data_IF_647762244597
#
_entry.id   IF_647762244597
#
_cell.length_a   1.000
_cell.length_b   1.000
_cell.length_c   1.000
_cell.angle_alpha   90.00
_cell.angle_beta   90.00
_cell.angle_gamma   90.00
#
_symmetry.space_group_name_H-M   'P 1'
#
loop_
_entity.id
_entity.type
_entity.pdbx_description
1 polymer ?
#
# COMPACT_ATOMS: atom_id res chain seq x y z
N UNK A 1 -4.32 61.49 3.71
CA UNK A 1 -4.12 60.29 4.23
C UNK A 1 -4.32 59.03 3.69
N UNK A 2 -4.97 59.18 2.32
CA UNK A 2 -5.73 58.03 1.50
C UNK A 2 -4.22 56.80 0.73
N UNK A 3 -2.59 57.86 0.13
CA UNK A 3 -2.06 57.69 -0.40
C UNK A 3 -1.06 56.69 0.68
N UNK A 4 -0.84 56.95 2.37
CA UNK A 4 -0.08 56.35 2.80
C UNK A 4 -0.88 54.90 3.19
N UNK A 5 -2.06 54.82 3.21
CA UNK A 5 -2.84 53.72 3.44
C UNK A 5 -2.43 52.58 1.81
N UNK A 6 -2.89 52.51 1.01
CA UNK A 6 -2.48 52.46 -0.15
C UNK A 6 -0.70 51.90 -0.34
N UNK A 7 0.19 52.35 0.09
CA UNK A 7 1.38 52.27 0.09
C UNK A 7 1.50 51.25 1.34
N UNK A 8 1.31 51.30 2.35
CA UNK A 8 1.47 50.70 3.23
C UNK A 8 0.79 49.05 2.68
N UNK A 9 -0.47 49.03 2.00
CA UNK A 9 -1.34 47.91 1.28
C UNK A 9 -0.37 47.18 0.51
N UNK A 10 0.20 47.96 -0.56
CA UNK A 10 1.17 47.27 -1.57
C UNK A 10 2.53 46.67 -0.97
N UNK A 11 2.85 47.36 -0.24
CA UNK A 11 3.91 46.87 0.82
C UNK A 11 3.69 45.24 1.67
N UNK A 12 2.52 46.05 2.09
CA UNK A 12 2.02 44.14 3.02
C UNK A 12 1.77 43.09 1.97
N UNK A 13 1.17 43.79 0.81
CA UNK A 13 1.16 42.33 -0.28
C UNK A 13 2.50 41.98 -1.03
N UNK A 14 3.40 43.14 -1.32
CA UNK A 14 4.99 42.14 -1.78
C UNK A 14 5.37 41.37 -0.65
N UNK A 15 5.20 41.80 0.66
CA UNK A 15 5.58 40.92 1.97
C UNK A 15 5.20 39.72 1.62
N UNK A 16 3.98 39.97 1.58
CA UNK A 16 2.74 38.52 1.73
C UNK A 16 3.69 37.56 0.37
N UNK A 17 3.19 38.48 -0.94
CA UNK A 17 3.93 37.53 -1.67
C UNK A 17 4.73 36.93 -1.48
N UNK A 18 6.09 37.15 -1.17
CA UNK A 18 7.41 37.00 -1.19
C UNK A 18 7.37 35.62 0.30
N UNK A 19 6.38 35.90 0.96
CA UNK A 19 6.31 35.23 2.02
C UNK A 19 5.71 33.93 1.68
N UNK A 20 4.96 34.03 0.56
CA UNK A 20 3.77 33.24 -0.36
C UNK A 20 4.76 32.05 -1.62
N UNK A 21 5.60 33.20 -1.78
CA UNK A 21 6.93 32.04 -2.63
C UNK A 21 7.98 31.18 -1.40
N UNK A 22 8.39 31.79 -0.10
CA UNK A 22 8.80 31.08 0.78
C UNK A 22 8.16 29.50 0.84
N UNK A 23 6.95 29.64 1.37
CA UNK A 23 5.69 28.46 1.72
C UNK A 23 5.74 27.54 0.10
N UNK A 24 5.49 28.19 -0.76
CA UNK A 24 5.78 27.35 -1.87
C UNK A 24 7.25 26.77 -1.62
N UNK A 25 8.22 27.15 -1.96
CA UNK A 25 9.48 26.87 -1.70
C UNK A 25 9.60 25.41 -0.75
N UNK A 26 9.41 25.70 0.56
CA UNK A 26 9.15 24.91 1.61
C UNK A 26 8.83 23.41 1.41
N UNK A 27 7.52 23.74 0.78
CA UNK A 27 6.69 22.09 0.46
C UNK A 27 7.53 21.34 -0.94
N UNK A 28 7.54 22.14 -1.47
CA UNK A 28 8.72 22.01 -2.72
C UNK A 28 9.72 20.86 -2.27
N UNK A 29 10.50 21.79 -1.24
CA UNK A 29 11.16 20.67 -1.04
C UNK A 29 10.85 19.57 0.06
N UNK A 30 10.16 19.40 0.90
CA UNK A 30 9.20 18.08 1.35
C UNK A 30 9.26 17.25 0.38
N UNK A 31 8.34 17.60 -1.02
CA UNK A 31 8.00 17.01 -1.76
C UNK A 31 9.23 15.97 -2.69
N UNK A 32 10.30 16.83 -2.79
CA UNK A 32 11.32 16.33 -3.83
C UNK A 32 12.14 15.56 -2.85
N UNK A 33 12.03 16.02 -1.59
CA UNK A 33 12.86 14.61 -0.36
C UNK A 33 11.85 13.82 -0.32
N UNK A 34 10.81 13.72 -0.91
CA UNK A 34 9.65 12.41 -0.39
C UNK A 34 10.15 12.39 0.79
N UNK A 35 9.11 13.69 1.92
CA UNK A 35 9.60 13.77 3.06
C UNK A 35 8.30 12.76 4.00
N UNK A 36 8.23 11.42 4.70
CA UNK A 36 7.28 10.50 5.10
C UNK A 36 6.14 11.55 5.71
N UNK A 37 5.38 11.00 5.82
CA UNK A 37 3.66 11.91 6.65
C UNK A 37 4.21 12.58 7.94
N UNK A 38 4.66 11.71 9.07
CA UNK A 38 5.21 12.28 10.24
C UNK A 38 5.90 13.40 10.04
N UNK A 39 7.09 13.55 9.15
CA UNK A 39 7.56 14.58 9.49
C UNK A 39 7.15 15.92 8.50
N UNK A 40 6.58 15.70 7.41
CA UNK A 40 5.77 16.44 6.54
C UNK A 40 4.49 17.11 7.90
N UNK A 41 3.95 16.52 8.95
CA UNK A 41 3.22 17.04 9.66
C UNK A 41 3.90 18.03 10.69
N UNK A 42 4.95 17.88 11.29
CA UNK A 42 5.51 18.16 12.15
C UNK A 42 6.27 19.60 11.31
N UNK A 43 6.85 19.65 10.17
CA UNK A 43 7.50 20.61 9.69
C UNK A 43 6.32 21.49 8.98
N UNK A 44 5.16 21.31 8.97
CA UNK A 44 3.91 22.20 8.31
C UNK A 44 3.38 22.62 9.51
N UNK A 45 3.08 21.59 11.11
CA UNK A 45 2.70 22.54 12.04
C UNK A 45 3.55 23.49 12.88
N UNK A 46 5.34 23.14 12.61
CA UNK A 46 6.48 24.49 12.79
C UNK A 46 6.14 25.50 12.20
N UNK A 47 5.84 25.22 10.84
CA UNK A 47 5.98 26.97 9.66
C UNK A 47 4.51 27.68 9.88
N UNK A 48 3.12 26.93 10.34
CA UNK A 48 2.25 27.61 10.70
C UNK A 48 2.11 28.24 12.25
N UNK A 49 2.60 27.55 12.79
CA UNK A 49 2.59 28.11 14.35
C UNK A 49 1.83 27.77 14.83
N UNK A 50 0.63 26.63 14.26
CA UNK A 50 0.05 26.15 15.55
C UNK A 50 -0.39 24.70 14.92
N UNK A 51 -1.18 23.89 15.74
CA UNK A 51 -1.33 22.37 15.18
C UNK A 51 -2.03 22.13 13.64
N UNK A 52 -1.54 20.97 13.33
CA UNK A 52 -2.20 20.85 11.35
C UNK A 52 -2.32 18.74 11.79
N UNK A 53 -3.61 18.86 11.01
CA UNK A 53 -3.22 16.98 10.81
C UNK A 53 -4.03 16.89 9.27
N UNK A 54 -3.94 15.83 9.41
CA UNK A 54 -4.59 15.30 8.17
C UNK A 54 -5.59 13.52 8.45
N UNK A 55 -6.82 13.59 7.60
CA UNK A 55 -7.52 12.54 8.36
C UNK A 55 -8.20 11.89 6.47
N UNK A 56 -8.18 10.74 6.97
CA UNK A 56 -8.14 10.16 5.52
C UNK A 56 -9.32 8.66 6.00
N UNK A 57 -10.62 8.77 5.62
CA UNK A 57 -11.79 8.15 6.25
C UNK A 57 -11.86 6.84 5.85
N UNK A 58 -11.26 6.43 4.40
CA UNK A 58 -11.49 4.90 3.54
C UNK A 58 -10.10 4.57 4.19
N UNK A 59 -8.93 4.61 4.75
CA UNK A 59 -7.32 4.39 5.23
C UNK A 59 -7.87 4.30 6.51
N UNK A 60 -8.53 5.00 7.69
CA UNK A 60 -8.99 5.14 8.79
C UNK A 60 -7.98 5.90 9.63
N UNK A 61 -7.19 6.99 9.02
CA UNK A 61 -6.22 7.43 9.42
C UNK A 61 -6.50 9.01 10.28
N UNK A 62 -6.58 9.49 10.95
CA UNK A 62 -6.49 10.75 11.42
C UNK A 62 -5.27 11.10 12.45
N UNK A 63 -4.53 11.90 12.22
CA UNK A 63 -3.32 12.32 12.66
C UNK A 63 -3.10 13.92 12.97
N UNK A 64 -2.90 14.05 14.06
CA UNK A 64 -2.25 15.78 14.26
C UNK A 64 -1.14 15.80 14.65
N UNK A 65 -0.39 17.11 14.61
CA UNK A 65 0.80 17.27 15.42
C UNK A 65 1.15 18.60 15.49
N UNK A 66 1.52 18.74 16.45
CA UNK A 66 1.74 20.56 17.48
C UNK A 66 2.98 21.01 17.01
N UNK A 67 3.61 20.26 16.26
CA UNK A 67 5.18 20.48 15.48
C UNK A 67 6.29 19.76 15.96
N UNK A 68 6.44 19.03 17.41
CA UNK A 68 7.43 18.00 17.94
C UNK A 68 7.03 16.55 17.87
N UNK A 69 5.76 16.37 18.16
CA UNK A 69 5.26 14.99 18.05
C UNK A 69 3.96 14.81 16.74
N UNK A 70 4.00 13.17 16.55
CA UNK A 70 2.35 13.05 15.71
C UNK A 70 2.34 11.91 16.37
N UNK A 71 0.43 12.12 16.77
CA UNK A 71 -0.42 11.25 17.78
C UNK A 71 -1.64 11.25 17.01
N UNK A 72 -2.28 10.09 17.31
CA UNK A 72 -3.62 10.06 16.51
C UNK A 72 -4.79 11.13 17.04
N UNK A 73 -5.48 11.79 16.43
CA UNK A 73 -7.00 12.34 16.55
C UNK A 73 -7.85 11.44 16.76
N UNK A 74 -8.96 11.96 17.64
CA UNK A 74 -10.19 11.36 17.51
C UNK A 74 -10.88 11.75 16.28
N UNK A 75 -10.69 13.20 16.25
CA UNK A 75 -11.31 14.00 15.21
C UNK A 75 -10.97 15.35 14.23
N UNK A 76 -11.50 15.65 13.36
CA UNK A 76 -10.38 16.90 13.33
C UNK A 76 -11.79 18.08 13.56
N UNK A 77 -11.08 18.94 14.69
CA UNK A 77 -11.65 19.86 15.82
C UNK A 77 -12.97 20.71 14.64
N UNK A 78 -13.58 20.92 15.24
CA UNK A 78 -15.28 21.92 14.36
C UNK A 78 -14.68 23.27 14.06
N UNK A 79 -13.58 23.74 14.55
CA UNK A 79 -13.44 25.33 14.30
C UNK A 79 -12.08 25.20 13.18
N UNK A 80 -11.67 24.16 12.72
CA UNK A 80 -10.15 23.84 11.57
C UNK A 80 -10.70 24.25 10.90
N UNK A 81 -9.79 25.09 10.19
CA UNK A 81 -9.65 25.00 8.81
C UNK A 81 -9.36 24.16 8.01
N UNK A 82 -10.36 24.16 6.98
CA UNK A 82 -9.96 22.14 6.03
C UNK A 82 -10.03 22.78 4.60
N UNK A 83 -8.77 21.79 3.95
CA UNK A 83 -8.75 21.79 2.56
C UNK A 83 -8.93 20.22 2.12
N UNK A 84 -9.71 20.03 1.30
CA UNK A 84 -9.78 18.76 0.86
C UNK A 84 -9.26 18.01 -0.03
N UNK A 85 -8.30 16.68 -0.09
CA UNK A 85 -7.69 16.18 -1.14
C UNK A 85 -8.23 15.09 -2.22
N UNK A 86 -9.27 14.63 -1.23
CA UNK A 86 -10.16 13.50 -2.33
C UNK A 86 -11.64 14.11 -1.54
N UNK A 87 -12.59 12.81 -2.15
CA UNK A 87 -13.72 12.67 -1.29
C UNK A 87 -13.11 11.71 0.18
N UNK A 88 -13.41 12.44 1.11
CA UNK A 88 -13.07 11.88 2.30
C UNK A 88 -11.82 12.04 3.41
N UNK A 89 -10.82 12.64 2.74
CA UNK A 89 -9.67 12.94 2.79
C UNK A 89 -9.68 14.46 2.90
N UNK A 90 -9.29 15.15 3.90
CA UNK A 90 -8.72 16.36 3.91
C UNK A 90 -7.69 16.72 4.89
N UNK A 91 -6.54 17.65 5.43
CA UNK A 91 -5.64 17.95 5.81
C UNK A 91 -6.69 19.66 6.87
N UNK A 92 -6.27 19.86 8.03
CA UNK A 92 -6.81 20.91 8.64
C UNK A 92 -5.55 21.60 9.53
N UNK A 93 -5.96 23.04 9.57
CA UNK A 93 -4.69 23.75 10.85
C UNK A 93 -5.95 24.06 11.91
N UNK A 94 -5.26 24.21 12.88
CA UNK A 94 -6.33 24.50 14.12
C UNK A 94 -5.98 25.78 14.54
N UNK A 95 -6.34 26.90 13.88
CA UNK A 95 -5.69 28.18 14.56
C UNK A 95 -6.79 28.60 16.03
N UNK A 96 -6.20 29.27 16.76
CA UNK A 96 -7.36 29.80 17.92
C UNK A 96 -7.16 31.35 16.78
N UNK A 97 -8.57 31.59 16.74
CA UNK A 97 -9.25 33.17 16.17
C UNK A 97 -9.02 33.49 14.56
N UNK A 98 -8.75 34.77 14.01
CA UNK A 98 -9.33 34.57 12.81
C UNK A 98 -8.10 34.02 12.08
N UNK A 99 -8.40 33.55 10.44
CA UNK A 99 -7.18 33.13 9.76
C UNK A 99 -6.22 33.88 9.30
N UNK A 100 -5.05 33.69 9.19
CA UNK A 100 -3.84 34.51 8.27
C UNK A 100 -4.13 34.54 7.36
N UNK A 101 -3.45 35.48 6.89
CA UNK A 101 -3.21 35.77 5.10
C UNK A 101 -2.34 34.66 4.66
N UNK A 102 -1.18 34.20 4.85
CA UNK A 102 -0.52 32.68 4.54
C UNK A 102 -1.72 31.22 4.66
N UNK A 103 -2.15 31.50 5.56
CA UNK A 103 -3.36 30.12 5.75
C UNK A 103 -3.94 29.55 4.79
N UNK A 104 -3.99 30.22 4.04
CA UNK A 104 -4.83 29.56 2.49
C UNK A 104 -3.63 29.06 1.42
N UNK A 105 -2.38 29.90 1.25
CA UNK A 105 -1.45 28.87 0.72
C UNK A 105 -0.66 27.61 1.21
N UNK A 106 -0.55 27.92 2.57
CA UNK A 106 -0.08 26.77 3.73
C UNK A 106 -1.18 26.15 3.74
N UNK A 107 -2.52 25.97 4.13
CA UNK A 107 -3.26 24.18 3.61
C UNK A 107 -3.38 23.97 2.14
N UNK A 108 -3.11 25.09 1.23
CA UNK A 108 -2.69 24.54 -0.35
C UNK A 108 -1.98 23.51 -0.70
N UNK A 109 -1.03 24.04 -0.47
CA UNK A 109 0.48 23.38 -0.91
C UNK A 109 0.59 22.27 0.44
N UNK A 110 0.49 22.45 1.67
CA UNK A 110 0.01 21.13 2.93
C UNK A 110 -0.92 19.65 2.09
N UNK A 111 -2.10 20.14 1.09
CA UNK A 111 -2.74 19.15 0.54
C UNK A 111 -2.37 18.48 -0.70
N UNK A 112 -1.36 19.40 -1.24
CA UNK A 112 -0.68 19.05 -2.51
C UNK A 112 0.87 18.24 -2.31
N UNK A 113 0.98 18.36 -0.69
CA UNK A 113 2.86 17.69 -0.38
C UNK A 113 2.05 16.62 0.20
N UNK A 114 0.73 16.35 0.84
CA UNK A 114 -0.10 14.83 1.75
C UNK A 114 -0.92 14.05 0.35
N UNK A 115 -1.14 14.69 -0.31
CA UNK A 115 -2.31 14.04 -1.26
C UNK A 115 -1.30 12.82 -1.91
N UNK A 116 -0.26 12.56 -2.40
CA UNK A 116 0.54 11.57 -2.58
C UNK A 116 0.86 10.72 -1.62
N UNK A 117 0.85 10.78 -0.63
CA UNK A 117 1.06 9.86 0.79
C UNK A 117 -0.14 9.20 1.40
N UNK A 118 -1.22 9.69 0.88
CA UNK A 118 -2.38 9.36 1.26
C UNK A 118 -3.17 8.35 0.15
N UNK A 119 -2.97 8.31 -1.39
CA UNK A 119 -3.36 7.58 -2.63
C UNK A 119 -3.40 6.76 -2.08
N UNK A 120 -4.43 6.23 -2.31
CA UNK A 120 -4.43 4.59 -2.11
C UNK A 120 -4.27 3.54 -3.38
N UNK A 121 -4.20 4.66 -4.30
CA UNK A 121 -3.58 3.73 -5.57
C UNK A 121 -1.74 3.77 -6.11
N UNK A 122 -1.88 4.94 -5.28
CA UNK A 122 0.04 4.88 -5.30
C UNK A 122 0.41 3.41 -4.27
N UNK A 123 0.50 2.37 -5.33
CA UNK A 123 1.31 1.71 -4.56
C UNK A 123 2.63 2.09 -4.29
N UNK A 124 3.75 2.17 -3.18
CA UNK A 124 4.57 2.57 -3.76
C UNK A 124 5.61 2.32 -4.28
N UNK A 125 5.46 3.07 -5.26
CA UNK A 125 6.46 2.67 -6.74
C UNK A 125 7.85 2.40 -6.52
N UNK A 126 7.74 0.81 -6.45
CA UNK A 126 9.12 0.18 -6.47
C UNK A 126 10.26 1.21 -7.34
N UNK A 127 11.36 1.48 -6.41
CA UNK A 127 11.96 2.63 -6.89
C UNK A 127 12.38 2.05 -8.08
N UNK A 128 12.32 2.70 -9.22
CA UNK A 128 11.79 2.11 -10.70
C UNK A 128 12.89 0.99 -11.25
N UNK A 129 14.13 0.79 -10.22
CA UNK A 129 15.22 -0.35 -10.12
C UNK A 129 13.95 -1.96 -9.71
N UNK A 130 13.16 -1.96 -8.95
CA UNK A 130 13.11 -3.05 -7.69
C UNK A 130 12.07 -3.74 -8.76
N UNK A 131 11.23 -2.68 -9.63
CA UNK A 131 10.42 -3.65 -10.71
C UNK A 131 11.00 -4.40 -11.92
N UNK A 132 12.44 -3.76 -12.24
CA UNK A 132 13.23 -4.49 -13.61
C UNK A 132 13.98 -5.68 -13.03
N UNK A 133 14.61 -5.32 -11.48
CA UNK A 133 15.16 -6.48 -10.09
C UNK A 133 14.32 -7.32 -9.83
N UNK A 134 12.93 -7.40 -9.75
CA UNK A 134 12.06 -8.46 -9.70
C UNK A 134 11.53 -8.99 -11.15
N UNK A 135 11.54 -8.49 -11.79
CA UNK A 135 11.41 -8.75 -13.40
C UNK A 135 12.36 -10.22 -13.79
N UNK A 136 13.88 -9.71 -13.21
CA UNK A 136 14.56 -10.04 -13.44
C UNK A 136 14.64 -11.49 -12.76
N UNK A 137 15.18 -11.29 -11.83
CA UNK A 137 14.47 -12.28 -10.26
C UNK A 137 14.00 -13.68 -10.41
N UNK A 138 12.48 -13.03 -11.22
CA UNK A 138 11.88 -14.21 -11.71
C UNK A 138 11.58 -14.33 -12.56
N UNK A 139 12.12 -13.96 -13.57
CA UNK A 139 12.65 -14.22 -15.16
C UNK A 139 13.02 -15.78 -15.42
N UNK A 140 12.70 -16.84 -16.11
CA UNK A 140 13.15 -17.93 -16.27
C UNK A 140 14.82 -17.83 -17.47
N UNK A 141 14.35 -16.86 -18.38
CA UNK A 141 15.70 -16.63 -18.95
C UNK A 141 16.77 -15.76 -18.54
N UNK A 142 16.07 -15.52 -17.36
CA UNK A 142 18.16 -14.64 -16.76
C UNK A 142 18.95 -15.68 -16.82
N UNK A 143 20.32 -15.31 -16.44
CA UNK A 143 21.04 -15.86 -16.32
C UNK A 143 21.57 -16.13 -14.62
N UNK A 144 22.21 -17.00 -14.07
CA UNK A 144 22.21 -17.19 -12.87
C UNK A 144 23.08 -16.00 -11.58
N UNK A 145 24.16 -15.50 -12.94
CA UNK A 145 24.82 -14.31 -11.44
C UNK A 145 24.14 -12.96 -12.00
N UNK A 146 23.00 -12.37 -13.40
CA UNK A 146 22.26 -11.77 -13.55
C UNK A 146 21.33 -11.62 -12.50
N UNK A 147 20.97 -12.63 -11.92
CA UNK A 147 19.68 -12.82 -11.07
C UNK A 147 20.25 -12.71 -10.18
N UNK A 148 21.36 -13.53 -10.02
CA UNK A 148 22.27 -12.94 -8.02
C UNK A 148 22.70 -12.25 -8.07
N UNK A 149 22.82 -10.89 -8.76
CA UNK A 149 22.99 -9.70 -8.61
C UNK A 149 21.63 -9.35 -8.41
N UNK A 150 20.44 -8.93 -8.90
CA UNK A 150 19.41 -8.74 -8.84
C UNK A 150 18.80 -8.95 -7.25
N UNK A 151 18.76 -9.92 -7.06
CA UNK A 151 18.53 -10.38 -5.34
C UNK A 151 19.05 -9.63 -4.42
N UNK A 152 20.51 -9.58 -4.76
CA UNK A 152 21.53 -8.38 -3.86
C UNK A 152 20.95 -7.26 -3.51
N UNK A 153 20.83 -6.81 -4.71
CA UNK A 153 20.57 -5.43 -5.19
C UNK A 153 18.55 -5.49 -4.05
N UNK A 154 18.00 -5.84 -4.38
CA UNK A 154 16.64 -6.45 -3.43
C UNK A 154 17.09 -6.36 -2.32
N UNK A 155 18.17 -6.89 -1.64
CA UNK A 155 18.50 -6.97 -0.17
C UNK A 155 18.50 -8.71 0.24
N UNK A 156 18.14 -9.69 -0.59
CA UNK A 156 18.40 -11.05 -0.43
C UNK A 156 19.45 -11.79 -0.96
N UNK A 157 19.98 -12.35 -0.14
CA UNK A 157 21.15 -13.72 -0.55
C UNK A 157 20.22 -14.67 -1.63
N UNK A 158 21.18 -15.07 -2.39
CA UNK A 158 20.57 -16.25 -3.21
C UNK A 158 20.27 -17.60 -2.63
N UNK A 159 21.15 -17.89 -1.77
CA UNK A 159 20.33 -19.02 -0.66
C UNK A 159 19.02 -18.58 -0.09
N UNK A 160 18.92 -17.51 0.69
CA UNK A 160 17.87 -17.10 1.49
C UNK A 160 16.50 -17.87 0.95
N UNK A 161 15.75 -18.98 1.60
CA UNK A 161 14.98 -19.55 1.37
C UNK A 161 13.42 -18.37 1.36
N UNK A 162 13.13 -17.95 0.27
CA UNK A 162 12.33 -16.98 -0.43
C UNK A 162 10.83 -17.67 -0.31
N UNK A 163 9.53 -17.41 -0.24
CA UNK A 163 8.65 -17.33 -1.21
C UNK A 163 8.34 -16.65 -2.08
N UNK A 164 7.64 -16.81 -3.35
CA UNK A 164 7.59 -15.89 -4.51
C UNK A 164 5.80 -16.19 -4.17
N UNK A 165 4.78 -14.91 -3.86
CA UNK A 165 3.50 -14.75 -4.31
C UNK A 165 2.99 -14.03 -5.43
N UNK A 166 2.01 -14.23 -6.00
CA UNK A 166 1.20 -13.65 -7.31
C UNK A 166 0.42 -13.64 -6.82
N UNK A 167 -0.34 -12.07 -6.40
CA UNK A 167 -1.23 -11.22 -5.94
C UNK A 167 -2.43 -10.63 -7.10
N UNK A 168 -3.12 -10.48 -7.05
CA UNK A 168 -4.29 -9.90 -8.04
C UNK A 168 -5.26 -9.86 -7.34
N UNK A 169 -6.26 -8.74 -7.57
CA UNK A 169 -7.63 -8.17 -6.80
C UNK A 169 -7.96 -6.59 -7.50
N UNK A 170 -8.81 -5.81 -6.68
CA UNK A 170 -9.40 -4.62 -6.54
C UNK A 170 -8.41 -3.78 -6.35
N UNK A 171 -7.52 -2.77 -6.69
CA UNK A 171 -6.29 -2.15 -6.79
C UNK A 171 -6.00 -1.46 -4.95
N UNK A 172 -7.16 -1.16 -4.44
CA UNK A 172 -7.18 -0.87 -3.11
C UNK A 172 -6.95 -1.89 -2.32
N UNK A 173 -7.70 -3.01 -2.66
CA UNK A 173 -7.76 -4.20 -1.87
C UNK A 173 -5.98 -4.94 -1.77
N UNK A 174 -5.70 -4.72 -3.03
CA UNK A 174 -3.95 -5.26 -3.19
C UNK A 174 -3.29 -4.14 -2.76
N UNK A 175 -3.20 -2.74 -2.09
CA UNK A 175 -2.35 -2.03 -1.59
C UNK A 175 -2.54 -2.18 -0.06
N UNK A 176 -3.46 -2.56 0.40
CA UNK A 176 -3.91 -2.61 1.67
C UNK A 176 -2.91 -3.97 2.39
N UNK A 177 -3.28 -4.97 1.42
CA UNK A 177 -2.88 -6.39 1.39
C UNK A 177 -1.16 -6.17 1.11
N UNK A 178 -0.79 -5.32 0.51
CA UNK A 178 0.73 -5.04 0.33
C UNK A 178 1.58 -4.12 1.91
N UNK A 179 0.64 -2.99 1.83
CA UNK A 179 1.16 -2.68 3.62
C UNK A 179 0.75 -3.79 4.66
N UNK A 180 -0.31 -4.33 5.05
CA UNK A 180 0.27 -5.14 5.76
C UNK A 180 1.39 -6.49 6.44
N UNK A 181 1.51 -6.57 4.66
CA UNK A 181 2.78 -7.48 4.54
C UNK A 181 3.94 -6.28 4.68
N UNK A 182 4.21 -5.83 5.25
CA UNK A 182 5.48 -4.45 5.10
C UNK A 182 5.71 -4.63 6.68
N UNK A 183 4.06 -4.26 6.99
CA UNK A 183 3.57 -3.97 8.61
C UNK A 183 4.59 -4.84 9.35
N UNK A 184 4.01 -5.97 8.97
CA UNK A 184 4.21 -7.10 9.77
C UNK A 184 6.03 -7.59 10.23
N UNK A 185 6.63 -6.54 9.97
CA UNK A 185 8.40 -6.73 10.14
C UNK A 185 9.28 -7.47 9.30
N UNK A 186 8.49 -8.22 8.23
CA UNK A 186 9.07 -9.01 7.37
C UNK A 186 9.56 -8.22 6.28
N UNK A 187 11.20 -8.43 5.65
CA UNK A 187 11.78 -7.90 4.94
C UNK A 187 10.55 -8.62 2.93
N UNK A 188 10.11 -7.09 2.99
CA UNK A 188 9.19 -7.81 1.27
C UNK A 188 9.44 -6.95 0.51
N UNK A 189 9.70 -7.29 -0.73
CA UNK A 189 9.69 -6.96 -2.23
C UNK A 189 8.66 -6.59 -3.20
N UNK A 190 8.01 -5.94 -3.58
CA UNK A 190 6.89 -6.07 -4.45
C UNK A 190 7.11 -5.43 -5.75
N UNK A 191 6.31 -5.56 -6.59
CA UNK A 191 6.12 -4.90 -8.03
C UNK A 191 5.03 -5.66 -9.08
N UNK A 192 4.34 -4.34 -9.67
CA UNK A 192 3.37 -4.94 -10.57
C UNK A 192 4.21 -5.81 -12.05
N UNK A 193 4.01 -6.74 -12.15
CA UNK A 193 3.86 -7.18 -13.28
C UNK A 193 3.24 -7.59 -14.48
N UNK A 194 2.89 -7.00 -15.12
CA UNK A 194 1.24 -6.79 -16.17
C UNK A 194 -0.39 -6.80 -14.90
N UNK A 195 -1.07 -8.07 -14.85
CA UNK A 195 -1.77 -7.52 -14.11
C UNK A 195 -1.96 -8.21 -13.21
N UNK A 196 -0.57 -8.65 -12.59
CA UNK A 196 -0.44 -9.50 -11.21
C UNK A 196 0.78 -8.64 -10.58
N UNK A 197 0.23 -8.51 -9.39
CA UNK A 197 1.45 -8.39 -8.22
C UNK A 197 2.90 -9.75 -7.31
N UNK A 198 3.65 -9.13 -8.23
CA UNK A 198 5.12 -10.55 -7.54
C UNK A 198 5.03 -9.09 -6.11
N UNK A 199 5.43 -11.02 -5.53
CA UNK A 199 5.91 -10.52 -3.94
C UNK A 199 6.76 -11.68 -3.27
N UNK A 200 8.29 -11.15 -3.35
CA UNK A 200 9.16 -12.15 -3.02
C UNK A 200 9.03 -11.29 -1.24
N UNK A 201 9.24 -12.85 -0.12
CA UNK A 201 8.58 -12.53 1.22
C UNK A 201 9.68 -13.92 1.98
N UNK A 202 10.75 -13.79 2.91
CA UNK A 202 11.42 -14.78 3.71
C UNK A 202 10.15 -15.52 4.00
N UNK A 203 9.09 -15.11 5.12
CA UNK A 203 8.16 -16.19 5.35
C UNK A 203 6.67 -15.78 5.03
N UNK A 204 5.92 -16.62 4.71
CA UNK A 204 4.29 -16.16 4.32
C UNK A 204 3.72 -15.99 5.74
N UNK A 205 3.09 -14.58 5.68
CA UNK A 205 2.72 -13.98 7.31
C UNK A 205 1.22 -14.26 7.15
N UNK A 206 0.70 -14.30 8.43
CA UNK A 206 -0.54 -15.15 8.74
C UNK A 206 -1.60 -14.74 8.28
N UNK A 207 -1.49 -13.57 7.53
CA UNK A 207 -2.58 -12.72 6.65
C UNK A 207 -2.86 -13.32 5.50
N UNK A 208 -2.01 -14.02 4.78
CA UNK A 208 -1.65 -14.92 3.74
C UNK A 208 -2.16 -16.55 4.00
N UNK A 209 -1.88 -16.81 5.49
CA UNK A 209 -2.31 -18.20 5.42
C UNK A 209 -3.85 -18.28 6.54
N UNK A 210 -4.43 -17.27 6.93
CA UNK A 210 -5.56 -17.43 7.98
C UNK A 210 -7.03 -16.86 6.92
N UNK A 211 -6.65 -15.48 6.83
CA UNK A 211 -7.68 -14.78 5.92
C UNK A 211 -7.48 -13.46 5.00
N UNK A 212 -7.61 -14.00 3.98
CA UNK A 212 -7.30 -13.14 3.00
C UNK A 212 -7.84 -11.80 2.90
N UNK A 213 -7.71 -10.38 2.46
CA UNK A 213 -8.81 -9.55 2.62
C UNK A 213 -9.88 -9.46 1.37
N UNK A 214 -10.90 -9.21 1.59
CA UNK A 214 -11.68 -9.48 0.53
C UNK A 214 -11.35 -8.66 -0.61
N UNK A 215 -11.80 -9.12 -2.10
CA UNK A 215 -11.28 -8.80 -2.99
C UNK A 215 -9.67 -8.90 -3.67
N UNK A 216 -8.80 -9.41 -3.03
CA UNK A 216 -7.73 -10.43 -2.66
C UNK A 216 -7.77 -11.31 -3.25
N UNK A 217 -6.75 -11.92 -4.35
CA UNK A 217 -6.55 -13.80 -4.78
C UNK A 217 -4.87 -13.73 -4.61
N UNK A 218 -4.76 -14.30 -4.04
CA UNK A 218 -2.90 -14.90 -3.56
C UNK A 218 -2.96 -16.18 -3.96
N UNK A 219 -1.75 -16.64 -5.17
CA UNK A 219 -0.92 -17.79 -5.10
C UNK A 219 0.04 -17.61 -4.39
N UNK A 220 0.48 -18.75 -3.59
CA UNK A 220 1.76 -18.83 -3.34
C UNK A 220 2.79 -20.35 -3.76
N UNK A 221 4.04 -19.52 -3.56
CA UNK A 221 5.31 -20.82 -4.18
C UNK A 221 5.33 -21.10 -2.88
N UNK A 222 6.53 -22.56 -2.91
CA UNK A 222 7.15 -22.81 -2.17
C UNK A 222 8.10 -22.07 -1.73
N UNK A 223 8.58 -21.80 -0.48
CA UNK A 223 10.03 -21.53 0.39
C UNK A 223 11.41 -22.55 -0.46
N UNK A 224 11.59 -21.64 -1.38
CA UNK A 224 12.86 -22.03 -2.20
C UNK A 224 14.27 -21.05 -2.11
N UNK A 225 15.14 -21.74 -2.10
CA UNK A 225 16.69 -20.71 -2.45
C UNK A 225 16.19 -19.64 -3.32
N UNK A 226 16.83 -18.35 -2.99
CA UNK A 226 16.38 -16.92 -3.78
C UNK A 226 17.02 -17.31 -5.21
N UNK A 227 17.66 -17.90 -5.44
CA UNK A 227 18.12 -18.13 -6.71
C UNK A 227 17.16 -18.53 -7.47
N UNK A 228 16.12 -19.86 -6.91
CA UNK A 228 14.76 -20.67 -7.25
C UNK A 228 14.15 -19.76 -7.74
N UNK A 229 13.69 -18.43 -7.49
CA UNK A 229 12.40 -18.14 -7.36
C UNK A 229 11.61 -17.74 -8.76
N UNK A 230 12.32 -18.15 -9.73
CA UNK A 230 11.66 -18.50 -11.06
C UNK A 230 10.35 -19.92 -10.76
N UNK A 231 10.81 -20.82 -10.37
CA UNK A 231 10.51 -21.85 -9.70
C UNK A 231 9.30 -21.87 -8.81
N UNK A 232 9.72 -21.22 -7.49
CA UNK A 232 8.75 -20.35 -7.29
C UNK A 232 7.37 -20.15 -7.62
N UNK A 233 8.15 -19.06 -7.87
CA UNK A 233 6.94 -18.24 -8.82
C UNK A 233 6.13 -18.69 -10.28
N UNK A 234 6.26 -19.81 -11.04
CA UNK A 234 5.35 -20.28 -11.42
C UNK A 234 4.47 -21.06 -11.14
N UNK A 235 5.01 -21.37 -9.69
CA UNK A 235 4.46 -22.43 -8.63
C UNK A 235 2.78 -21.41 -8.03
N UNK A 236 2.97 -19.90 -7.98
CA UNK A 236 2.41 -19.00 -7.86
C UNK A 236 1.54 -18.72 -8.28
N UNK A 237 1.72 -18.51 -9.53
CA UNK A 237 1.19 -18.01 -10.72
C UNK A 237 -0.02 -19.43 -10.97
N UNK A 238 0.66 -20.58 -10.88
CA UNK A 238 -0.35 -21.51 -11.13
C UNK A 238 -1.79 -21.90 -9.96
N UNK A 239 -0.97 -21.82 -8.84
CA UNK A 239 -1.74 -21.82 -7.49
C UNK A 239 -3.07 -20.61 -7.59
N UNK A 240 -2.70 -18.81 -7.77
CA UNK A 240 -3.08 -17.69 -8.26
C UNK A 240 -4.08 -18.81 -9.33
N UNK A 241 -4.08 -18.91 -10.54
CA UNK A 241 -5.19 -19.41 -11.60
C UNK A 241 -5.92 -20.30 -10.69
N UNK A 242 -5.75 -21.05 -9.98
CA UNK A 242 -6.34 -22.45 -9.34
C UNK A 242 -7.40 -21.03 -8.55
N UNK A 243 -7.33 -20.56 -7.57
CA UNK A 243 -8.23 -19.74 -7.06
C UNK A 243 -8.87 -18.73 -7.67
N UNK A 244 -8.34 -18.49 -8.50
CA UNK A 244 -9.01 -17.56 -9.54
C UNK A 244 -10.27 -18.10 -9.98
N UNK A 245 -10.27 -19.45 -10.61
CA UNK A 245 -11.11 -20.37 -11.66
C UNK A 245 -12.15 -20.66 -11.05
N UNK A 246 -12.15 -20.59 -9.45
CA UNK A 246 -13.18 -20.85 -8.32
C UNK A 246 -13.92 -22.04 -8.46
N UNK A 247 -13.63 -23.10 -8.61
CA UNK A 247 -13.36 -24.68 -8.68
C UNK A 247 -13.88 -24.92 -7.72
N UNK A 248 -14.73 -25.07 -6.55
CA UNK A 248 -14.92 -25.77 -5.45
C UNK A 248 -13.95 -26.67 -5.56
N UNK A 249 -13.05 -27.18 -4.53
CA UNK A 249 -12.67 -28.69 -4.17
C UNK A 249 -13.65 -29.33 -4.28
N UNK A 250 -13.99 -30.22 -4.85
CA UNK A 250 -15.01 -31.51 -4.91
C UNK A 250 -14.77 -31.73 -3.29
N UNK A 251 -16.37 -32.02 -2.42
CA UNK A 251 -16.20 -32.70 -1.25
C UNK A 251 -15.50 -33.88 -1.29
N UNK A 252 -14.66 -34.09 -0.53
CA UNK A 252 -14.12 -35.66 -0.69
C UNK A 252 -15.53 -36.55 -0.71
N UNK A 253 -16.31 -37.21 -1.33
CA UNK A 253 -17.32 -38.13 -1.78
C UNK A 253 -17.19 -38.99 -0.75
N UNK A 254 -18.09 -39.21 -0.08
CA UNK A 254 -18.14 -40.27 1.11
C UNK A 254 -18.07 -41.26 0.60
N UNK A 255 -17.32 -42.45 1.69
CA UNK A 255 -16.96 -43.58 0.75
C UNK A 255 -18.09 -44.44 0.44
N UNK A 256 -17.92 -44.63 -1.00
CA UNK A 256 -19.31 -45.10 -1.69
C UNK A 256 -19.69 -46.69 -0.46
N UNK A 257 -21.13 -46.65 -0.16
CA UNK A 257 -21.61 -48.13 0.32
C UNK A 257 -20.93 -48.79 0.06
N UNK A 258 -20.85 -49.97 0.74
CA UNK A 258 -20.34 -51.46 0.07
C UNK A 258 -21.22 -51.41 -0.70
N UNK A 259 -21.20 -52.49 -2.07
CA UNK A 259 -22.30 -52.89 -3.02
C UNK A 259 -23.13 -53.86 -2.27
N UNK A 260 -24.15 -53.77 -1.54
CA UNK A 260 -25.26 -54.92 -1.72
C UNK A 260 -25.37 -56.14 -2.80
N UNK A 261 -24.39 -57.08 -2.30
CA UNK A 261 -24.37 -58.31 -3.08
C UNK A 261 -25.94 -58.96 -3.49
N UNK A 262 -26.32 -58.32 -4.86
CA UNK A 262 -27.89 -59.09 -5.47
C UNK A 262 -27.94 -60.08 -4.87
N UNK A 263 -29.24 -60.70 -4.59
CA UNK A 263 -29.38 -61.81 -3.93
C UNK A 263 -28.88 -63.06 -5.07
N UNK A 264 -28.54 -63.98 -5.12
CA UNK A 264 -28.05 -64.96 -6.15
C UNK A 264 -29.78 -65.30 -6.17
N UNK A 265 -29.79 -65.62 -8.12
CA UNK A 265 -31.36 -66.21 -8.49
C UNK A 265 -31.07 -68.00 -7.74
N UNK A 266 -31.90 -68.56 -7.24
CA UNK A 266 -31.90 -69.91 -6.59
C UNK A 266 -32.66 -70.36 -7.67
N UNK A 267 -31.56 -71.54 -8.07
CA UNK A 267 -31.38 -72.67 -8.71
C UNK A 267 -33.24 -73.26 -8.97
N UNK A 268 -33.55 -73.40 -10.21
CA UNK A 268 -34.83 -74.22 -10.54
C UNK A 268 -34.82 -75.44 -9.60
N UNK A 269 -35.85 -76.07 -8.69
CA UNK A 269 -36.45 -76.94 -8.26
C UNK A 269 -36.82 -77.95 -9.67
N UNK A 270 -35.72 -79.01 -9.32
CA UNK A 270 -36.23 -80.05 -10.13
C UNK A 270 -36.78 -81.04 -9.57
N UNK A 271 -38.50 -81.20 -10.08
CA UNK A 271 -38.87 -82.71 -9.51
C UNK A 271 -39.83 -82.59 -11.14
N UNK A 272 -40.76 -83.69 -10.96
CA UNK A 272 -40.37 -84.89 -10.07
C UNK A 272 -39.83 -86.03 -10.63
#
# INVERSE_FOLDING_TARGET
MRTLLLRLSELDADADAENAVRVVTFFDGLIAGRAPLPVALRATARLAECPVGVVDAELGVCLRSDGDTVATADAVPDAAATRELAPGSRVWLERDGAPLPLDGILLERFAIAVAPLLDPTRVPLPGLGDTALLELTLSESAGQAERGRALRLLGYEPTTPLHALAVTGEPQSVKRFLTALRDSGTHVRAACLGPVHAVLAPALPAAVTDRLPPGVAVGAGPALAAAEAPASWRQARTALRVVRTGRPWPPRAPPRPPRRRAPRPRAPSRGP
#
